data_IF_139884704049
#
_entry.id   IF_139884704049
#
_cell.length_a   1.000
_cell.length_b   1.000
_cell.length_c   1.000
_cell.angle_alpha   90.00
_cell.angle_beta   90.00
_cell.angle_gamma   90.00
#
_symmetry.space_group_name_H-M   'P 1'
#
loop_
_entity.id
_entity.type
_entity.pdbx_description
1 polymer ?
#
# COMPACT_ATOMS: atom_id res chain seq x y z
N UNK A 1 -27.21 -5.86 70.10
CA UNK A 1 -28.14 -4.77 70.55
C UNK A 1 -29.27 -5.88 69.73
N UNK A 2 -30.30 -6.03 70.11
CA UNK A 2 -31.53 -6.52 69.16
C UNK A 2 -32.71 -5.94 69.20
N UNK A 3 -33.72 -6.18 68.69
CA UNK A 3 -34.92 -5.49 68.32
C UNK A 3 -34.93 -3.87 67.81
N UNK A 4 -36.31 -4.12 66.57
CA UNK A 4 -37.57 -5.10 66.37
C UNK A 4 -38.16 -4.16 65.34
N UNK A 5 -38.50 -5.33 64.01
CA UNK A 5 -40.04 -5.29 64.22
C UNK A 5 -40.96 -4.27 63.85
N UNK A 6 -41.80 -4.23 63.06
CA UNK A 6 -42.97 -3.59 62.63
C UNK A 6 -43.45 -3.49 61.29
N UNK A 7 -44.60 -4.49 61.46
CA UNK A 7 -45.54 -5.23 60.02
C UNK A 7 -46.76 -4.15 60.53
N UNK A 8 -47.37 -4.41 59.33
CA UNK A 8 -48.91 -4.20 58.87
C UNK A 8 -49.36 -3.95 57.64
N UNK A 9 -49.64 -4.67 56.66
CA UNK A 9 -51.34 -5.16 56.27
C UNK A 9 -52.11 -3.83 55.79
N UNK A 10 -52.59 -4.33 54.18
CA UNK A 10 -53.55 -4.91 53.27
C UNK A 10 -54.55 -3.93 52.74
N UNK A 11 -55.08 -3.90 51.92
CA UNK A 11 -56.77 -3.98 51.20
C UNK A 11 -56.34 -3.20 49.67
N UNK A 12 -56.56 -3.74 48.48
CA UNK A 12 -58.12 -4.43 48.29
C UNK A 12 -58.83 -3.57 47.18
N UNK A 13 -59.53 -4.42 46.26
CA UNK A 13 -60.18 -3.91 45.62
C UNK A 13 -59.70 -3.65 43.88
N UNK A 14 -60.26 -4.42 42.85
CA UNK A 14 -61.51 -3.97 41.70
C UNK A 14 -60.55 -3.96 40.34
N UNK A 15 -61.04 -4.33 38.96
CA UNK A 15 -60.87 -4.52 37.54
C UNK A 15 -61.45 -3.46 37.44
N UNK A 16 -61.64 -2.48 36.26
CA UNK A 16 -62.28 -3.08 35.20
C UNK A 16 -61.49 -3.59 33.63
N UNK A 17 -61.63 -4.20 33.05
CA UNK A 17 -61.41 -4.71 31.28
C UNK A 17 -62.58 -3.12 30.81
N UNK A 18 -61.59 -2.54 29.84
CA UNK A 18 -61.99 -1.62 28.85
C UNK A 18 -61.51 -2.00 27.75
N UNK A 19 -62.71 -2.20 26.78
CA UNK A 19 -62.73 -2.91 24.98
C UNK A 19 -61.88 -1.86 24.48
N UNK A 20 -61.55 -2.56 23.25
CA UNK A 20 -60.62 -2.01 22.09
C UNK A 20 -61.15 -0.73 20.98
N UNK A 21 -61.07 -0.11 20.58
CA UNK A 21 -61.10 -0.17 18.78
C UNK A 21 -60.09 -0.19 17.91
N UNK A 22 -60.81 -1.22 17.21
CA UNK A 22 -59.54 -1.50 15.92
C UNK A 22 -58.97 -0.55 15.25
N UNK A 23 -57.80 -0.34 15.06
CA UNK A 23 -57.11 0.91 13.83
C UNK A 23 -57.17 0.01 12.86
N UNK A 24 -57.99 0.59 11.32
CA UNK A 24 -57.83 0.05 10.38
C UNK A 24 -56.31 0.67 9.46
N UNK A 25 -55.38 -0.12 9.34
CA UNK A 25 -54.65 -0.61 8.41
C UNK A 25 -54.92 -0.11 7.26
N UNK A 26 -54.69 1.22 6.80
CA UNK A 26 -54.53 1.61 5.31
C UNK A 26 -53.37 2.07 5.14
N UNK A 27 -52.88 1.02 3.90
CA UNK A 27 -51.64 1.00 4.03
C UNK A 27 -51.08 2.32 2.64
N UNK A 28 -49.44 2.17 3.61
CA UNK A 28 -48.57 3.30 2.60
C UNK A 28 -47.61 2.31 2.06
N UNK A 29 -48.00 2.06 0.43
CA UNK A 29 -46.76 1.90 -0.43
C UNK A 29 -46.40 2.62 -0.32
N UNK A 30 -44.85 1.98 0.47
CA UNK A 30 -43.27 2.54 0.03
C UNK A 30 -42.62 2.51 -1.55
N UNK A 31 -42.37 3.12 -2.30
CA UNK A 31 -41.97 3.01 -3.75
C UNK A 31 -40.34 1.89 -2.91
N UNK A 32 -40.14 1.59 -3.20
CA UNK A 32 -39.12 -0.15 -3.06
C UNK A 32 -37.79 0.65 -3.78
N UNK A 33 -36.86 1.50 -2.70
CA UNK A 33 -35.72 1.93 -3.74
C UNK A 33 -34.81 0.69 -3.97
N UNK A 34 -34.44 0.76 -5.28
CA UNK A 34 -34.26 -0.23 -5.80
C UNK A 34 -33.06 -0.48 -5.21
N UNK A 35 -32.87 -1.59 -4.91
CA UNK A 35 -31.92 -2.39 -4.43
C UNK A 35 -30.51 -2.34 -6.04
N UNK A 36 -30.02 -1.71 -5.92
CA UNK A 36 -28.87 -1.76 -7.02
C UNK A 36 -27.81 -2.04 -6.48
N UNK A 37 -27.89 -3.41 -6.90
CA UNK A 37 -26.48 -4.20 -6.81
C UNK A 37 -25.30 -3.51 -7.49
N UNK A 38 -24.60 -3.07 -5.93
CA UNK A 38 -23.28 -2.33 -6.45
C UNK A 38 -22.47 -3.71 -6.03
N UNK A 39 -22.28 -4.05 -7.76
CA UNK A 39 -20.92 -5.02 -8.52
C UNK A 39 -19.87 -4.48 -7.14
N UNK A 40 -19.02 -4.77 -6.36
CA UNK A 40 -17.98 -4.40 -5.87
C UNK A 40 -17.11 -4.41 -6.81
N UNK A 41 -17.53 -3.25 -7.00
CA UNK A 41 -16.09 -2.40 -7.80
C UNK A 41 -14.70 -2.21 -7.14
N UNK A 42 -14.10 -3.08 -7.81
CA UNK A 42 -12.58 -4.09 -7.43
C UNK A 42 -11.92 -2.92 -6.34
N UNK A 43 -11.72 -3.58 -5.56
CA UNK A 43 -10.87 -3.23 -3.99
C UNK A 43 -10.00 -2.86 -4.09
N UNK A 44 -9.33 -3.47 -5.44
CA UNK A 44 -8.10 -3.02 -6.19
C UNK A 44 -8.19 -1.49 -6.26
N UNK A 45 -9.28 -1.09 -7.32
CA UNK A 45 -9.71 0.29 -7.79
C UNK A 45 -9.80 1.94 -6.78
N UNK A 46 -9.74 0.95 -5.45
CA UNK A 46 -10.11 1.90 -3.90
C UNK A 46 -8.98 2.05 -3.30
N UNK A 47 -7.85 1.21 -3.22
CA UNK A 47 -6.59 2.07 -3.00
C UNK A 47 -6.06 2.68 -4.28
N UNK A 48 -5.88 4.23 -4.23
CA UNK A 48 -4.73 4.54 -5.42
C UNK A 48 -3.71 3.76 -5.48
N UNK A 49 -3.06 4.27 -6.36
CA UNK A 49 -1.75 3.87 -7.03
C UNK A 49 -0.58 4.29 -5.88
N UNK A 50 0.19 4.18 -5.50
CA UNK A 50 1.74 4.96 -5.15
C UNK A 50 2.21 5.96 -6.31
N UNK A 51 2.06 7.09 -6.12
CA UNK A 51 2.48 8.20 -7.14
C UNK A 51 4.39 7.52 -7.42
N UNK A 52 4.26 8.09 -8.94
CA UNK A 52 5.76 7.52 -9.41
C UNK A 52 5.42 5.66 -9.78
N UNK A 53 4.59 5.33 -9.57
CA UNK A 53 4.43 3.87 -10.28
C UNK A 53 3.86 3.89 -11.27
N UNK A 54 3.71 5.27 -12.24
CA UNK A 54 3.73 5.44 -13.53
C UNK A 54 4.52 4.52 -14.41
N UNK A 55 3.91 3.53 -15.50
CA UNK A 55 5.19 2.69 -16.32
C UNK A 55 5.96 1.91 -15.86
N UNK A 56 5.71 1.15 -14.41
CA UNK A 56 6.42 0.63 -13.89
C UNK A 56 5.64 -0.95 -14.79
N UNK A 57 6.20 -2.00 -14.33
CA UNK A 57 5.44 -3.62 -14.10
C UNK A 57 4.25 -3.70 -13.30
N UNK A 58 3.34 -4.38 -13.74
CA UNK A 58 1.99 -3.97 -12.64
C UNK A 58 2.43 -4.59 -11.03
N UNK A 59 3.16 -5.89 -11.44
CA UNK A 59 3.45 -6.59 -10.27
C UNK A 59 4.36 -5.63 -9.30
N UNK A 60 5.20 -5.08 -9.77
CA UNK A 60 5.84 -3.96 -8.89
C UNK A 60 5.15 -2.78 -8.39
N UNK A 61 4.44 -2.59 -9.21
CA UNK A 61 3.72 -1.53 -9.10
C UNK A 61 2.25 -1.19 -7.58
N UNK A 62 2.08 -2.76 -7.58
CA UNK A 62 1.21 -3.32 -6.23
C UNK A 62 2.15 -3.64 -5.09
N UNK A 63 3.44 -4.26 -5.85
CA UNK A 63 4.08 -4.72 -4.30
C UNK A 63 4.81 -3.25 -3.38
N UNK A 64 5.34 -2.69 -4.28
CA UNK A 64 5.38 -1.10 -3.82
C UNK A 64 4.58 -0.04 -3.20
N UNK A 65 2.80 0.10 -3.86
CA UNK A 65 2.18 0.65 -3.13
C UNK A 65 1.62 -0.03 -1.76
N UNK A 66 1.97 -1.52 -1.67
CA UNK A 66 1.46 -2.48 -0.51
C UNK A 66 2.46 -1.81 0.55
N UNK A 67 3.53 -1.97 0.17
CA UNK A 67 5.10 -1.27 0.90
C UNK A 67 4.91 -0.26 1.75
N UNK A 68 4.55 1.17 0.55
CA UNK A 68 4.37 2.15 1.01
C UNK A 68 3.23 2.38 1.96
N UNK A 69 1.97 1.84 1.57
CA UNK A 69 1.29 1.97 2.77
C UNK A 69 1.83 1.76 4.04
N UNK A 70 2.14 0.75 4.05
CA UNK A 70 2.22 0.48 5.56
C UNK A 70 3.54 1.03 6.28
N UNK A 71 4.39 1.68 5.16
CA UNK A 71 5.44 2.37 6.10
C UNK A 71 5.20 3.53 6.58
N UNK A 72 3.89 3.91 5.62
CA UNK A 72 3.21 5.42 6.26
C UNK A 72 2.39 4.92 7.60
N UNK A 73 2.15 4.12 7.21
CA UNK A 73 0.85 3.46 8.03
C UNK A 73 2.00 3.72 9.97
N UNK A 74 3.11 3.50 9.69
CA UNK A 74 3.96 3.35 10.82
C UNK A 74 5.02 4.49 10.68
N UNK A 75 3.97 5.54 10.34
CA UNK A 75 4.92 6.91 10.17
C UNK A 75 6.30 6.89 9.74
N UNK A 76 6.85 5.93 8.40
CA UNK A 76 8.33 6.32 7.86
C UNK A 76 7.97 6.73 7.05
N UNK A 77 8.06 7.96 6.10
CA UNK A 77 8.06 8.37 5.10
C UNK A 77 8.95 7.40 4.11
N UNK A 78 8.34 7.08 2.90
CA UNK A 78 8.84 6.35 1.98
C UNK A 78 8.23 7.10 0.40
N UNK A 79 9.41 7.30 -0.42
CA UNK A 79 8.29 8.07 -1.50
C UNK A 79 9.09 7.64 -2.88
N UNK A 80 8.94 7.39 -3.82
CA UNK A 80 9.49 6.81 -4.92
C UNK A 80 10.33 8.59 -5.29
N UNK A 81 11.34 8.61 -5.92
CA UNK A 81 12.40 9.46 -6.22
C UNK A 81 12.59 9.23 -7.87
N UNK A 82 12.57 7.71 -8.15
CA UNK A 82 12.61 7.83 -9.88
C UNK A 82 11.93 6.15 -9.95
N UNK A 83 11.08 5.91 -10.65
CA UNK A 83 10.24 4.65 -11.54
C UNK A 83 10.47 4.79 -12.67
N UNK A 84 9.68 4.39 -13.50
CA UNK A 84 9.91 4.31 -15.14
C UNK A 84 10.82 5.24 -15.86
N UNK A 85 11.45 5.15 -16.77
CA UNK A 85 12.40 6.19 -17.56
C UNK A 85 12.16 5.72 -18.84
N UNK A 86 12.17 6.56 -19.74
CA UNK A 86 11.94 6.49 -21.39
C UNK A 86 13.15 5.73 -21.74
N UNK A 87 13.62 5.24 -22.44
CA UNK A 87 14.82 5.49 -23.36
C UNK A 87 15.68 6.23 -23.54
N UNK A 88 15.08 7.76 -23.51
CA UNK A 88 15.33 8.74 -24.11
C UNK A 88 15.89 9.69 -22.61
N UNK A 89 15.49 9.53 -21.91
CA UNK A 89 15.59 9.93 -20.55
C UNK A 89 16.76 8.78 -19.74
N UNK A 90 16.80 7.85 -20.16
CA UNK A 90 18.08 6.87 -19.60
C UNK A 90 19.32 7.31 -20.52
N UNK A 91 19.30 7.73 -21.98
CA UNK A 91 20.07 8.25 -22.80
C UNK A 91 20.97 9.70 -22.36
N UNK A 92 20.16 10.03 -21.19
CA UNK A 92 20.52 11.61 -21.55
C UNK A 92 21.41 11.47 -19.95
N UNK A 93 20.83 10.34 -19.14
CA UNK A 93 21.49 10.34 -17.84
C UNK A 93 22.85 9.30 -17.94
N UNK A 94 22.89 8.27 -18.92
CA UNK A 94 24.19 7.71 -19.39
C UNK A 94 25.05 8.63 -20.18
N UNK A 95 24.65 9.29 -21.05
CA UNK A 95 25.56 10.18 -21.41
C UNK A 95 26.34 10.94 -20.19
N UNK A 96 25.58 11.40 -19.47
CA UNK A 96 25.96 12.50 -18.56
C UNK A 96 27.07 11.49 -16.97
N UNK A 97 26.53 10.50 -17.09
CA UNK A 97 27.17 9.70 -16.43
C UNK A 97 28.59 8.88 -17.40
N UNK A 98 28.48 9.23 -18.51
CA UNK A 98 29.83 9.20 -18.97
C UNK A 98 30.91 9.76 -19.06
N UNK A 99 30.43 11.21 -19.23
CA UNK A 99 31.05 12.40 -19.06
C UNK A 99 31.60 12.57 -17.04
N UNK A 100 30.22 12.50 -16.13
CA UNK A 100 30.78 12.49 -14.89
C UNK A 100 32.05 11.54 -14.79
N UNK A 101 31.95 10.35 -14.77
CA UNK A 101 32.67 9.34 -14.25
C UNK A 101 33.93 8.32 -15.32
N UNK A 102 34.11 9.33 -16.70
CA UNK A 102 35.42 9.94 -17.28
C UNK A 102 35.29 8.03 -18.25
N UNK A 103 34.24 7.68 -18.70
CA UNK A 103 33.98 6.78 -19.66
C UNK A 103 33.30 5.43 -18.85
N UNK A 104 32.82 4.04 -20.41
CA UNK A 104 31.74 3.45 -19.70
C UNK A 104 32.14 2.40 -18.53
N UNK A 105 33.35 2.62 -18.64
CA UNK A 105 33.15 0.83 -17.15
C UNK A 105 33.21 1.46 -15.99
N UNK A 106 33.11 3.19 -15.79
CA UNK A 106 33.53 3.42 -14.23
C UNK A 106 31.53 3.82 -14.56
N UNK A 107 31.16 4.94 -15.92
CA UNK A 107 29.54 5.11 -15.52
C UNK A 107 28.74 3.41 -15.17
N UNK A 108 29.15 2.88 -15.62
CA UNK A 108 28.23 1.42 -15.35
C UNK A 108 28.24 1.15 -13.81
N UNK A 109 28.81 1.31 -13.20
CA UNK A 109 28.93 1.33 -11.49
C UNK A 109 27.90 2.09 -11.00
N UNK A 110 27.06 2.88 -11.82
CA UNK A 110 26.10 4.35 -10.91
C UNK A 110 24.87 3.90 -11.82
N UNK A 111 25.28 3.96 -13.19
CA UNK A 111 24.02 4.88 -14.43
C UNK A 111 24.09 3.08 -15.58
N UNK A 112 23.22 2.56 -16.27
CA UNK A 112 23.49 1.56 -17.25
C UNK A 112 22.88 2.29 -18.48
N UNK A 113 23.35 2.11 -19.62
CA UNK A 113 22.71 2.58 -20.66
C UNK A 113 21.29 1.72 -21.07
N UNK A 114 20.66 2.72 -22.09
CA UNK A 114 18.78 2.52 -22.48
C UNK A 114 18.71 0.95 -22.21
N UNK A 115 19.18 0.14 -23.36
CA UNK A 115 19.04 -1.69 -22.94
C UNK A 115 19.09 -2.49 -22.29
N UNK A 116 19.86 -1.50 -21.38
CA UNK A 116 20.42 -2.33 -20.08
C UNK A 116 19.85 -2.12 -18.52
N UNK A 117 19.19 -0.99 -18.81
CA UNK A 117 18.42 -0.46 -17.69
C UNK A 117 17.15 -1.15 -16.90
N UNK A 118 17.02 -0.94 -15.67
CA UNK A 118 16.01 -1.76 -15.31
C UNK A 118 14.58 -0.88 -14.92
N UNK A 119 14.85 0.44 -14.70
CA UNK A 119 13.90 1.79 -15.01
C UNK A 119 13.40 1.79 -16.31
N UNK A 120 14.26 1.51 -17.26
CA UNK A 120 13.85 1.54 -18.68
C UNK A 120 12.61 0.21 -18.85
N UNK A 121 13.09 -0.67 -18.79
CA UNK A 121 11.76 -2.02 -18.21
C UNK A 121 10.68 -2.05 -17.66
N UNK A 122 10.82 -1.01 -16.28
CA UNK A 122 9.85 -0.52 -15.73
C UNK A 122 9.91 -1.58 -14.57
N UNK A 123 11.21 -2.28 -14.19
CA UNK A 123 11.48 -3.10 -13.08
C UNK A 123 11.87 -2.93 -11.90
N UNK A 124 12.70 -1.24 -11.88
CA UNK A 124 12.99 -1.13 -11.22
C UNK A 124 12.39 0.32 -10.84
N UNK A 125 12.61 0.62 -8.67
CA UNK A 125 12.38 2.22 -8.47
C UNK A 125 13.57 2.48 -7.09
N UNK A 126 13.51 3.73 -7.51
CA UNK A 126 15.04 4.61 -6.70
C UNK A 126 13.48 5.21 -5.66
N UNK A 127 13.96 5.18 -4.42
CA UNK A 127 13.19 5.08 -3.27
C UNK A 127 14.21 6.51 -2.48
N UNK A 128 12.93 6.78 -1.67
CA UNK A 128 13.44 8.04 -0.96
C UNK A 128 12.57 8.56 0.44
N UNK A 129 13.16 9.58 1.25
CA UNK A 129 14.36 9.41 1.69
C UNK A 129 15.39 8.40 2.40
N UNK A 130 16.65 8.47 2.36
CA UNK A 130 17.26 7.27 3.13
C UNK A 130 16.17 6.39 4.01
N UNK A 131 15.45 7.11 5.44
CA UNK A 131 14.99 6.77 6.51
C UNK A 131 14.01 5.71 5.93
N UNK A 132 13.44 5.89 4.99
CA UNK A 132 12.19 5.10 3.94
C UNK A 132 12.83 4.05 3.39
N UNK A 133 14.41 4.17 2.51
CA UNK A 133 14.77 3.36 2.01
C UNK A 133 15.26 1.76 2.57
N UNK A 134 16.18 2.53 3.87
CA UNK A 134 16.53 1.46 5.14
C UNK A 134 15.18 0.79 5.80
N UNK A 135 14.46 1.57 5.98
CA UNK A 135 13.09 0.26 6.17
C UNK A 135 12.56 -0.45 5.16
N UNK A 136 12.25 -0.20 3.82
CA UNK A 136 12.40 -0.95 3.00
C UNK A 136 13.25 -1.61 2.37
N UNK A 137 14.44 -1.89 2.66
CA UNK A 137 15.58 -2.90 3.38
C UNK A 137 14.91 -3.81 4.23
N UNK A 138 14.84 -3.34 5.35
CA UNK A 138 14.22 -4.47 6.50
C UNK A 138 13.10 -4.99 6.16
N UNK A 139 12.07 -4.63 5.49
CA UNK A 139 10.95 -5.14 5.45
C UNK A 139 10.18 -5.57 4.05
N UNK A 140 10.70 -4.96 3.02
CA UNK A 140 10.62 -5.11 1.28
C UNK A 140 10.28 -5.82 1.10
N UNK A 141 11.06 -7.37 1.47
CA UNK A 141 10.40 -8.90 1.19
C UNK A 141 9.73 -9.07 1.40
N UNK A 142 8.46 -8.58 2.35
CA UNK A 142 7.30 -9.07 2.47
C UNK A 142 6.67 -9.35 1.03
N UNK A 143 7.02 -7.96 0.92
CA UNK A 143 6.14 -7.65 -0.95
C UNK A 143 7.35 -8.14 -1.94
N UNK A 144 8.10 -8.97 -1.86
CA UNK A 144 9.31 -9.72 -3.20
C UNK A 144 10.21 -8.17 -2.83
N UNK A 145 10.25 -7.08 -2.17
CA UNK A 145 11.10 -6.16 -3.33
C UNK A 145 12.19 -5.63 -2.36
N UNK A 146 13.74 -6.17 -3.11
CA UNK A 146 14.90 -6.14 -2.32
C UNK A 146 15.72 -4.90 -3.06
N UNK A 147 16.37 -4.22 -2.03
CA UNK A 147 17.75 -3.58 -2.58
C UNK A 147 18.64 -4.72 -3.42
N UNK A 148 19.53 -3.85 -4.42
CA UNK A 148 19.85 -5.11 -5.53
C UNK A 148 21.45 -4.66 -5.40
N UNK A 149 21.95 -3.98 -5.00
CA UNK A 149 23.22 -2.69 -4.86
C UNK A 149 23.71 -2.72 -3.62
N UNK A 150 25.19 -2.34 -3.45
CA UNK A 150 25.53 -2.27 -2.15
C UNK A 150 25.79 -1.08 -2.58
N UNK A 151 26.49 -0.06 -3.07
CA UNK A 151 26.77 1.43 -3.49
C UNK A 151 25.44 2.01 -3.76
N UNK A 152 24.02 1.44 -4.12
CA UNK A 152 22.84 2.25 -3.97
C UNK A 152 21.56 1.75 -3.21
N UNK A 153 21.73 2.67 -2.04
CA UNK A 153 20.88 2.32 -0.95
C UNK A 153 19.39 2.71 -1.39
N UNK A 154 19.38 3.33 -2.67
CA UNK A 154 17.50 3.92 -3.20
C UNK A 154 17.07 3.12 -4.22
N UNK A 155 18.14 1.97 -4.80
CA UNK A 155 17.53 1.18 -5.78
C UNK A 155 16.76 -0.01 -5.25
N UNK A 156 15.79 -0.31 -5.52
CA UNK A 156 15.06 -1.71 -5.52
C UNK A 156 14.02 -2.56 -6.60
N UNK A 157 13.99 -3.39 -6.42
CA UNK A 157 13.04 -4.09 -7.90
C UNK A 157 12.59 -5.38 -6.81
N UNK A 158 11.70 -5.81 -7.71
CA UNK A 158 10.60 -7.18 -7.53
C UNK A 158 11.49 -8.91 -7.61
N UNK A 159 12.64 -8.80 -6.81
CA UNK A 159 13.74 -10.26 -6.98
C UNK A 159 13.36 -11.21 -6.14
N UNK A 160 12.73 -11.56 -5.71
CA UNK A 160 12.26 -12.72 -4.20
C UNK A 160 10.88 -12.60 -4.43
N UNK A 161 10.31 -13.80 -4.14
CA UNK A 161 8.93 -14.37 -3.61
C UNK A 161 8.45 -13.21 -2.38
N UNK A 162 7.57 -13.01 -2.18
CA UNK A 162 6.96 -12.41 -0.82
C UNK A 162 6.75 -13.44 0.02
N UNK A 163 7.67 -13.07 0.91
CA UNK A 163 8.45 -13.28 2.48
C UNK A 163 9.41 -14.43 2.41
N UNK A 164 10.09 -14.55 1.71
CA UNK A 164 11.36 -15.01 0.84
C UNK A 164 12.30 -14.34 1.39
N UNK A 165 13.69 -14.60 1.49
CA UNK A 165 14.84 -13.60 1.83
C UNK A 165 14.98 -12.92 0.75
N UNK A 166 15.94 -11.81 0.73
CA UNK A 166 16.41 -11.41 -0.89
C UNK A 166 18.01 -12.03 -1.28
N UNK A 167 18.04 -12.30 -2.25
CA UNK A 167 18.96 -12.14 -2.98
C UNK A 167 20.50 -11.26 -2.49
N UNK A 168 22.02 -11.98 -2.31
CA UNK A 168 22.85 -11.64 -2.08
C UNK A 168 22.70 -9.91 -2.97
N UNK A 169 23.28 -8.74 -2.42
CA UNK A 169 23.44 -7.22 -3.38
C UNK A 169 24.46 -7.77 -3.61
N UNK A 170 25.19 -6.82 -5.21
CA UNK A 170 25.80 -7.39 -6.26
C UNK A 170 26.80 -5.85 -5.63
N UNK A 171 28.28 -5.75 -6.28
CA UNK A 171 28.95 -4.38 -5.35
C UNK A 171 28.38 -3.35 -6.49
N UNK A 172 27.91 -3.33 -7.20
CA UNK A 172 26.88 -2.39 -8.14
C UNK A 172 26.57 -2.69 -9.38
N UNK A 173 25.87 -2.02 -10.27
CA UNK A 173 24.86 -1.38 -11.68
C UNK A 173 25.97 -2.58 -12.26
N UNK A 174 26.95 -2.38 -12.71
CA UNK A 174 28.30 -2.71 -13.80
C UNK A 174 28.06 -4.19 -13.93
N UNK A 175 27.61 -5.15 -12.58
CA UNK A 175 27.96 -6.72 -12.53
C UNK A 175 26.08 -7.17 -13.05
N UNK A 176 25.32 -6.83 -13.46
CA UNK A 176 23.99 -6.92 -12.94
C UNK A 176 24.10 -8.30 -14.09
#
# INVERSE_FOLDING_TARGET
MVLRSGVRKRLGLGLPVAVLPALVATGLMAPQAGAEERVPADQRAAMGSAAGTEGLEPGLAVAYTLAENEAHAQGVPLSITSGYRTPDEQQQLWDDGLATYGGPDAARRWVLPPEESTHVSGHAVDVGPLAGAQWLEANGNHWGLCRMYDNEWWHFELATTPGRPCPPMRPDASTR
#
